data_IF_175708361013
#
_entry.id   IF_175708361013
#
_cell.length_a   1.000
_cell.length_b   1.000
_cell.length_c   1.000
_cell.angle_alpha   90.00
_cell.angle_beta   90.00
_cell.angle_gamma   90.00
#
_symmetry.space_group_name_H-M   'P 1'
#
loop_
_entity.id
_entity.type
_entity.pdbx_description
1 polymer ?
#
# COMPACT_ATOMS: atom_id res chain seq x y z
N UNK A 1 32.40 25.04 13.11
CA UNK A 1 33.45 25.59 12.57
C UNK A 1 34.67 25.45 11.60
N UNK A 2 34.73 26.29 10.48
CA UNK A 2 35.69 25.67 9.61
C UNK A 2 36.81 26.82 9.32
N UNK A 3 38.19 26.02 9.20
CA UNK A 3 38.88 27.49 8.82
C UNK A 3 39.05 28.15 7.85
N UNK A 4 38.78 28.68 7.10
CA UNK A 4 39.14 29.43 5.74
C UNK A 4 40.16 30.84 5.95
N UNK A 5 40.88 30.95 4.77
CA UNK A 5 41.99 32.42 4.96
C UNK A 5 42.18 32.61 6.02
N UNK A 6 42.50 31.91 7.42
CA UNK A 6 43.37 31.84 8.43
C UNK A 6 42.17 32.96 9.64
N UNK A 7 40.66 32.30 8.69
CA UNK A 7 39.26 33.21 9.84
C UNK A 7 38.66 32.13 10.19
N UNK A 8 37.80 31.88 11.51
CA UNK A 8 37.20 31.27 11.81
C UNK A 8 35.57 31.19 11.35
N UNK A 9 35.29 30.68 10.60
CA UNK A 9 33.99 31.16 10.00
C UNK A 9 33.12 29.80 10.63
N UNK A 10 31.54 30.07 10.62
CA UNK A 10 30.68 29.71 11.44
C UNK A 10 29.94 28.52 9.98
N UNK A 11 30.11 27.06 10.86
CA UNK A 11 29.65 25.96 9.96
C UNK A 11 27.57 26.39 9.88
N UNK A 12 27.13 26.77 8.71
CA UNK A 12 26.01 26.98 8.19
C UNK A 12 25.06 25.27 8.33
N UNK A 13 24.94 24.69 8.92
CA UNK A 13 23.99 23.48 8.80
C UNK A 13 22.62 23.71 8.99
N UNK A 14 21.80 23.27 7.28
CA UNK A 14 20.28 23.04 7.50
C UNK A 14 19.97 21.93 8.27
N UNK A 15 18.88 22.08 9.06
CA UNK A 15 18.01 21.33 9.38
C UNK A 15 16.54 20.95 8.92
N UNK A 16 16.28 20.05 7.92
CA UNK A 16 14.81 19.85 7.03
C UNK A 16 14.70 18.03 8.01
N UNK A 17 13.52 18.98 8.33
CA UNK A 17 12.93 17.25 8.86
C UNK A 17 11.47 17.23 7.92
N UNK A 18 11.38 16.01 7.52
CA UNK A 18 9.82 15.85 7.04
C UNK A 18 9.48 14.69 7.64
N UNK A 19 7.96 15.12 8.84
CA UNK A 19 7.59 14.28 9.53
C UNK A 19 6.93 13.29 8.69
N UNK A 20 7.53 11.88 8.73
CA UNK A 20 6.91 10.48 7.73
C UNK A 20 5.49 10.75 8.15
N UNK A 21 5.12 10.24 9.13
CA UNK A 21 3.90 10.15 9.75
C UNK A 21 2.67 11.50 9.21
N UNK A 22 3.27 12.46 9.08
CA UNK A 22 2.61 13.35 8.61
C UNK A 22 2.52 13.60 7.16
N UNK A 23 3.08 12.80 6.28
CA UNK A 23 3.51 12.64 4.46
C UNK A 23 2.59 11.94 4.69
N UNK A 24 2.27 10.90 5.05
CA UNK A 24 1.29 9.55 5.31
C UNK A 24 -0.25 10.49 4.99
N UNK A 25 -0.52 10.52 6.89
CA UNK A 25 -1.24 11.67 6.54
C UNK A 25 -2.60 12.03 5.58
N UNK A 26 -1.29 13.23 5.23
CA UNK A 26 -1.68 14.09 4.08
C UNK A 26 -2.22 13.93 2.70
N UNK A 27 -0.97 12.50 2.67
CA UNK A 27 -1.24 11.69 1.24
C UNK A 27 -2.96 11.29 1.30
N UNK A 28 -3.26 10.32 2.70
CA UNK A 28 -4.54 9.74 2.48
C UNK A 28 -5.67 11.11 2.99
N UNK A 29 -5.33 12.20 2.69
CA UNK A 29 -6.01 13.47 3.17
C UNK A 29 -6.72 14.16 1.55
N UNK A 30 -5.40 14.14 0.98
CA UNK A 30 -5.38 15.32 -0.51
C UNK A 30 -6.25 13.92 -1.64
N UNK A 31 -5.61 12.69 -1.21
CA UNK A 31 -6.09 11.52 -2.55
C UNK A 31 -7.17 11.03 -2.42
N UNK A 32 -7.77 10.70 -1.26
CA UNK A 32 -8.65 9.85 -1.13
C UNK A 32 -9.93 10.71 -1.61
N UNK A 33 -11.44 9.67 -1.45
CA UNK A 33 -12.35 10.23 -1.48
C UNK A 33 -13.17 9.50 -0.10
N UNK A 34 -14.07 10.03 -0.17
CA UNK A 34 -15.42 9.54 0.89
C UNK A 34 -15.58 8.44 1.79
N UNK A 35 -15.24 7.40 0.55
CA UNK A 35 -15.77 5.95 0.73
C UNK A 35 -13.91 5.12 0.05
N UNK A 36 -13.26 5.63 -0.04
CA UNK A 36 -12.21 4.96 -0.93
C UNK A 36 -10.88 5.77 -0.29
N UNK A 37 -9.89 4.93 0.07
CA UNK A 37 -8.29 5.24 0.52
C UNK A 37 -7.57 5.17 -1.22
N UNK A 38 -6.94 6.44 -1.25
CA UNK A 38 -6.31 5.86 -2.52
C UNK A 38 -4.67 6.36 -2.13
N UNK A 39 -4.05 5.18 -2.25
CA UNK A 39 -3.02 5.23 -2.69
C UNK A 39 -2.21 5.60 -3.73
N UNK A 40 -0.92 6.11 -3.55
CA UNK A 40 0.24 6.05 -4.84
C UNK A 40 0.75 5.18 -4.58
N UNK A 41 1.29 4.41 -5.80
CA UNK A 41 1.69 3.03 -5.77
C UNK A 41 2.96 2.77 -4.99
N UNK A 42 4.12 4.06 -5.18
CA UNK A 42 4.91 3.73 -4.10
C UNK A 42 4.75 3.57 -2.82
N UNK A 43 3.62 4.17 -1.86
CA UNK A 43 3.34 4.28 -0.59
C UNK A 43 2.28 3.30 -0.25
N UNK A 44 1.75 2.34 -1.10
CA UNK A 44 0.82 1.14 -0.86
C UNK A 44 2.16 0.14 -0.27
N UNK A 45 1.19 -0.61 0.69
CA UNK A 45 1.68 -1.44 1.28
C UNK A 45 1.70 -2.44 0.63
N UNK A 46 0.85 -2.70 -0.64
CA UNK A 46 0.55 -4.02 -1.36
C UNK A 46 0.19 -3.17 -2.56
N UNK A 47 0.81 -3.36 -3.71
CA UNK A 47 0.06 -2.91 -5.14
C UNK A 47 -1.43 -3.96 -5.53
N UNK A 48 -1.10 -5.18 -5.11
CA UNK A 48 -1.95 -6.02 -5.64
C UNK A 48 -2.84 -6.79 -4.42
N UNK A 49 -3.91 -7.05 -4.34
CA UNK A 49 -5.21 -7.56 -3.13
C UNK A 49 -5.61 -8.54 -3.93
N UNK A 50 -5.28 -9.65 -3.80
CA UNK A 50 -6.23 -10.71 -4.60
C UNK A 50 -7.30 -11.40 -3.10
N UNK A 51 -8.43 -11.27 -3.66
CA UNK A 51 -9.43 -11.76 -2.55
C UNK A 51 -10.46 -13.08 -2.97
N UNK A 52 -10.13 -14.40 -2.68
CA UNK A 52 -10.31 -15.32 -3.30
C UNK A 52 -11.98 -15.77 -2.93
N UNK A 53 -12.85 -16.36 -3.62
CA UNK A 53 -14.40 -17.31 -3.34
C UNK A 53 -14.17 -17.34 -2.29
N UNK A 54 -15.33 -17.22 -1.53
CA UNK A 54 -15.98 -17.59 -0.18
C UNK A 54 -15.83 -19.22 -0.28
N UNK A 55 -15.29 -20.32 1.11
CA UNK A 55 -15.51 -21.75 0.79
C UNK A 55 -16.86 -21.56 0.84
N UNK A 56 -16.79 -23.15 0.04
CA UNK A 56 -18.43 -23.92 0.11
C UNK A 56 -19.41 -22.73 -0.85
N UNK A 57 -18.78 -21.92 -1.76
CA UNK A 57 -19.67 -21.03 -2.57
C UNK A 57 -19.84 -21.56 -3.70
N UNK A 58 -20.48 -21.34 -4.40
CA UNK A 58 -20.74 -21.63 -6.09
C UNK A 58 -19.18 -21.64 -7.25
N UNK A 59 -18.65 -20.64 -6.74
CA UNK A 59 -17.64 -19.76 -6.87
C UNK A 59 -16.41 -20.55 -6.71
N UNK A 60 -16.41 -21.27 -5.36
CA UNK A 60 -15.13 -21.98 -5.09
C UNK A 60 -14.55 -22.97 -6.03
N UNK A 61 -14.92 -23.39 -7.35
CA UNK A 61 -13.81 -23.49 -8.11
C UNK A 61 -13.19 -23.05 -9.05
N UNK A 62 -13.25 -21.82 -8.64
CA UNK A 62 -12.50 -20.68 -9.14
C UNK A 62 -11.24 -20.20 -8.47
N UNK A 63 -10.96 -20.81 -7.47
CA UNK A 63 -9.84 -21.01 -6.43
C UNK A 63 -8.62 -21.33 -7.05
N UNK A 64 -8.44 -22.38 -7.98
CA UNK A 64 -7.37 -22.76 -9.10
C UNK A 64 -7.11 -21.50 -9.68
N UNK A 65 -7.87 -20.31 -10.43
CA UNK A 65 -7.15 -19.36 -11.10
C UNK A 65 -6.87 -18.33 -9.67
N UNK A 66 -6.75 -18.38 -8.80
CA UNK A 66 -6.32 -17.62 -7.41
C UNK A 66 -5.03 -17.05 -7.17
N UNK A 67 -4.40 -18.85 -6.74
CA UNK A 67 -3.16 -19.53 -7.42
C UNK A 67 -2.17 -18.80 -8.13
N UNK A 68 -2.84 -19.46 -9.37
CA UNK A 68 -2.26 -19.00 -11.15
C UNK A 68 -2.04 -17.62 -11.38
N UNK A 69 -2.91 -16.72 -10.48
CA UNK A 69 -2.96 -15.06 -10.92
C UNK A 69 -1.95 -14.57 -9.93
N UNK A 70 -1.96 -15.40 -8.73
CA UNK A 70 -0.43 -15.07 -7.63
C UNK A 70 0.62 -14.94 -8.56
N UNK A 71 0.87 -16.85 -8.71
CA UNK A 71 1.90 -16.64 -9.16
C UNK A 71 2.74 -15.72 -10.49
N UNK A 72 1.40 -15.33 -11.38
CA UNK A 72 1.74 -14.92 -12.70
C UNK A 72 2.13 -13.29 -12.10
N UNK A 73 1.73 -12.59 -11.07
CA UNK A 73 1.66 -11.37 -10.86
C UNK A 73 3.45 -11.51 -9.86
N UNK A 74 3.30 -12.16 -9.00
CA UNK A 74 4.71 -12.65 -8.53
C UNK A 74 5.71 -12.69 -9.58
N UNK A 75 5.88 -13.22 -10.51
CA UNK A 75 6.83 -13.39 -11.96
C UNK A 75 7.07 -12.26 -12.95
N UNK A 76 6.03 -11.29 -12.74
CA UNK A 76 6.22 -9.68 -12.83
C UNK A 76 7.20 -8.77 -12.07
N UNK A 77 7.15 -9.48 -10.84
CA UNK A 77 8.34 -8.36 -9.74
C UNK A 77 6.63 -7.99 -9.25
N UNK A 78 5.46 -7.76 -8.94
CA UNK A 78 4.77 -6.80 -8.42
C UNK A 78 4.17 -7.78 -7.18
N UNK A 79 4.67 -6.41 -6.45
CA UNK A 79 4.02 -6.69 -4.69
C UNK A 79 2.34 -7.40 -4.48
N UNK A 80 2.18 -8.54 -4.02
CA UNK A 80 0.66 -8.69 -3.85
C UNK A 80 0.82 -9.75 -3.00
N UNK A 81 -0.61 -9.09 -2.12
CA UNK A 81 -1.35 -9.98 -0.61
C UNK A 81 -2.12 -10.94 -1.09
N UNK A 82 -2.64 -11.94 -1.10
CA UNK A 82 -4.06 -13.27 -0.88
C UNK A 82 -4.55 -12.79 0.38
N UNK A 83 -5.78 -12.43 0.63
CA UNK A 83 -6.51 -12.43 1.88
C UNK A 83 -7.12 -13.78 2.18
N UNK A 84 -6.73 -14.51 2.71
CA UNK A 84 -6.37 -15.48 3.23
C UNK A 84 -8.33 -16.32 4.12
N UNK A 85 -8.72 -15.13 4.05
CA UNK A 85 -10.22 -14.92 4.99
C UNK A 85 -11.53 -15.21 3.79
N UNK A 86 -11.56 -17.08 4.06
CA UNK A 86 -12.50 -17.34 2.87
C UNK A 86 -13.94 -17.67 3.71
N UNK A 87 -14.26 -17.16 4.49
CA UNK A 87 -15.85 -17.42 5.59
C UNK A 87 -16.48 -16.24 5.20
N UNK A 88 -15.94 -15.13 4.73
CA UNK A 88 -16.78 -14.24 3.99
C UNK A 88 -17.23 -14.25 2.51
N UNK A 89 -17.94 -13.49 2.24
CA UNK A 89 -18.30 -13.33 1.23
C UNK A 89 -17.83 -11.63 0.30
N UNK A 90 -17.17 -11.61 -0.51
CA UNK A 90 -16.95 -10.47 -1.21
C UNK A 90 -17.77 -9.08 -0.64
N UNK A 91 -18.98 -9.54 -1.31
CA UNK A 91 -19.90 -8.22 -1.06
C UNK A 91 -20.40 -8.25 0.76
N UNK A 92 -20.53 -7.65 1.00
CA UNK A 92 -21.39 -7.67 2.07
C UNK A 92 -22.74 -7.55 1.69
N UNK A 93 -23.66 -8.45 2.23
CA UNK A 93 -25.22 -8.61 1.96
C UNK A 93 -25.93 -7.21 2.13
N UNK A 94 -25.68 -5.96 0.95
CA UNK A 94 -26.51 -4.42 1.53
C UNK A 94 -28.22 -5.37 1.35
N UNK A 95 -29.01 -5.88 2.47
CA UNK A 95 -29.72 -6.10 2.86
C UNK A 95 -30.44 -4.43 2.47
N UNK A 96 -31.83 -4.78 2.04
CA UNK A 96 -32.65 -3.43 1.56
C UNK A 96 -32.59 -2.94 3.03
#
# INVERSE_FOLDING_TARGET
>A
MYVEQNELKPMVMGCFGLGLSRILMLTVEILSKNNEIRWPVKLAPYTVCIIPPKAGSKEEGASNYVERLFEILCKRDIDVILDDRTDFTIVKDQAP
#
